data_IF_007483905841
#
_entry.id   IF_007483905841
#
_cell.length_a   1.000
_cell.length_b   1.000
_cell.length_c   1.000
_cell.angle_alpha   90.00
_cell.angle_beta   90.00
_cell.angle_gamma   90.00
#
_symmetry.space_group_name_H-M   'P 1'
#
loop_
_entity.id
_entity.type
_entity.pdbx_description
1 polymer ?
#
# COMPACT_ATOMS: atom_id res chain seq x y z
N UNK A 1 -0.11 -66.43 21.17
CA UNK A 1 -1.23 -65.65 19.79
C UNK A 1 -1.40 -64.18 20.41
N UNK A 2 -0.21 -63.34 19.72
CA UNK A 2 -0.52 -61.91 20.36
C UNK A 2 -1.22 -61.29 19.40
N UNK A 3 -2.14 -60.34 19.53
CA UNK A 3 -2.34 -59.11 18.75
C UNK A 3 -1.78 -57.68 18.66
N UNK A 4 -1.53 -57.95 17.14
CA UNK A 4 -0.93 -56.45 16.69
C UNK A 4 -1.24 -55.23 17.34
N UNK A 5 -0.72 -54.19 17.61
CA UNK A 5 -1.80 -53.27 17.94
C UNK A 5 -1.63 -52.31 16.67
N UNK A 6 -2.74 -51.62 16.33
CA UNK A 6 -2.71 -50.58 14.76
C UNK A 6 -2.27 -49.49 15.79
N UNK A 7 -1.45 -49.21 15.19
CA UNK A 7 -0.56 -47.15 15.21
C UNK A 7 -1.43 -46.51 14.67
N UNK A 8 -2.22 -45.44 15.06
CA UNK A 8 -2.58 -44.47 14.27
C UNK A 8 -1.91 -43.42 14.00
N UNK A 9 -1.34 -43.39 12.48
CA UNK A 9 -0.92 -42.54 11.75
C UNK A 9 -1.58 -40.81 12.59
N UNK A 10 -0.54 -40.33 12.85
CA UNK A 10 -1.21 -38.69 13.35
C UNK A 10 -0.31 -38.24 12.25
N UNK A 11 -1.80 -37.71 11.06
CA UNK A 11 -1.06 -36.92 10.04
C UNK A 11 -1.20 -35.62 10.78
N UNK A 12 0.10 -35.30 10.94
CA UNK A 12 0.50 -33.93 11.16
C UNK A 12 -0.25 -32.95 9.64
N UNK A 13 -1.30 -31.89 10.06
CA UNK A 13 -1.47 -30.95 8.75
C UNK A 13 -0.17 -30.22 9.08
N UNK A 14 0.49 -30.24 8.12
CA UNK A 14 1.24 -28.82 7.90
C UNK A 14 1.05 -28.19 7.15
N UNK A 15 0.32 -26.61 8.20
CA UNK A 15 -0.55 -25.66 7.52
C UNK A 15 0.59 -25.31 6.56
N UNK A 16 0.27 -25.21 5.14
CA UNK A 16 1.47 -24.78 4.01
C UNK A 16 0.64 -23.21 4.04
N UNK A 17 0.77 -22.01 5.11
CA UNK A 17 1.11 -20.72 4.76
C UNK A 17 1.12 -20.38 3.43
N UNK A 18 0.51 -20.40 2.97
CA UNK A 18 0.80 -19.64 1.68
C UNK A 18 1.32 -18.07 1.73
N UNK A 19 2.45 -18.36 2.47
CA UNK A 19 3.44 -17.11 2.11
C UNK A 19 3.37 -17.16 0.60
N UNK A 20 2.46 -15.95 -0.66
CA UNK A 20 3.15 -15.84 -1.74
C UNK A 20 4.18 -15.83 -1.64
N UNK A 21 4.79 -17.39 -2.72
CA UNK A 21 6.41 -17.45 -2.85
C UNK A 21 7.31 -16.04 -2.63
N UNK A 22 8.12 -16.11 -1.58
CA UNK A 22 9.15 -14.81 -1.74
C UNK A 22 9.89 -14.75 -3.16
N UNK A 23 9.34 -15.38 -4.39
CA UNK A 23 9.51 -15.25 -5.38
C UNK A 23 8.96 -14.30 -6.58
N UNK A 24 7.69 -13.33 -5.92
CA UNK A 24 6.92 -12.57 -6.57
C UNK A 24 8.09 -11.03 -5.85
N UNK A 25 8.73 -10.33 -6.95
CA UNK A 25 8.98 -9.00 -6.70
C UNK A 25 7.96 -8.46 -6.04
N UNK A 26 8.21 -8.24 -5.09
CA UNK A 26 7.09 -7.06 -3.81
C UNK A 26 7.03 -5.40 -4.85
N UNK A 27 5.23 -5.94 -5.11
CA UNK A 27 4.91 -4.18 -5.71
C UNK A 27 6.02 -3.20 -5.15
N UNK A 28 6.13 -2.09 -6.03
CA UNK A 28 7.15 -1.18 -5.74
C UNK A 28 6.00 0.40 -5.80
N UNK A 29 5.85 0.77 -6.79
CA UNK A 29 5.69 2.43 -6.98
C UNK A 29 4.00 2.34 -7.58
N UNK A 30 3.58 3.06 -6.49
CA UNK A 30 1.63 2.65 -6.30
C UNK A 30 1.15 1.97 -5.29
N UNK A 31 2.27 1.51 -4.25
CA UNK A 31 1.98 0.54 -2.97
C UNK A 31 0.92 1.11 -2.10
N UNK A 32 0.78 2.58 -2.20
CA UNK A 32 0.10 3.55 -1.65
C UNK A 32 -0.18 4.57 -2.33
N UNK A 33 -1.62 5.26 -2.42
CA UNK A 33 -1.89 6.28 -2.97
C UNK A 33 -2.77 6.95 -1.90
N UNK A 34 -2.20 8.60 -1.41
CA UNK A 34 -2.98 9.79 -1.02
C UNK A 34 -3.54 10.85 -1.87
N UNK A 35 -4.34 11.50 -1.88
CA UNK A 35 -4.50 12.33 -2.87
C UNK A 35 -6.07 13.47 -2.17
N UNK A 36 -5.27 14.54 -2.45
CA UNK A 36 -6.54 15.85 -2.39
C UNK A 36 -7.04 16.62 -3.73
N UNK A 37 -7.36 17.16 -3.92
CA UNK A 37 -7.73 17.90 -5.05
C UNK A 37 -6.30 19.15 -5.28
N UNK A 38 -5.02 18.87 -4.82
CA UNK A 38 -4.25 19.32 -5.47
C UNK A 38 -2.78 18.82 -5.15
N UNK A 39 -3.12 17.81 -4.28
CA UNK A 39 -1.79 16.99 -4.13
C UNK A 39 -1.99 15.53 -4.44
N UNK A 40 -1.21 14.60 -5.37
CA UNK A 40 -1.28 13.38 -5.24
C UNK A 40 0.14 12.85 -4.80
N UNK A 41 0.37 11.75 -3.55
CA UNK A 41 1.35 11.22 -3.03
C UNK A 41 1.02 9.53 -3.38
N UNK A 42 2.22 9.01 -3.52
CA UNK A 42 2.89 8.06 -4.08
C UNK A 42 3.15 7.29 -3.49
N UNK A 43 3.60 6.14 -2.62
CA UNK A 43 4.32 5.13 -2.03
C UNK A 43 5.25 4.26 -3.14
N UNK A 44 6.69 4.45 -3.03
CA UNK A 44 7.29 3.23 -3.05
C UNK A 44 8.45 2.65 -2.14
N UNK A 45 7.59 1.71 -1.25
CA UNK A 45 8.01 1.27 0.19
C UNK A 45 9.21 0.00 0.02
N UNK A 46 9.13 -0.41 -1.09
CA UNK A 46 10.30 -1.79 -1.35
C UNK A 46 11.10 -1.14 -2.25
N UNK A 47 12.05 -0.89 -1.95
CA UNK A 47 13.24 -0.75 -2.93
C UNK A 47 14.28 -2.41 -2.17
N UNK A 48 14.98 -3.09 -3.16
CA UNK A 48 15.95 -3.76 -3.20
C UNK A 48 17.22 -3.69 -2.80
N UNK A 49 17.06 -2.30 -2.93
CA UNK A 49 18.98 -1.66 -2.97
C UNK A 49 18.94 -0.16 -1.83
N UNK A 50 17.63 0.37 -1.96
CA UNK A 50 17.52 1.39 -0.55
C UNK A 50 16.40 1.80 -0.14
N UNK A 51 16.24 2.77 0.67
CA UNK A 51 15.45 2.98 1.94
C UNK A 51 13.88 3.12 0.99
N UNK A 52 12.52 2.59 1.09
CA UNK A 52 11.77 3.14 0.75
C UNK A 52 11.58 4.65 -0.03
N UNK A 53 10.58 5.04 -0.87
CA UNK A 53 10.37 6.62 -1.34
C UNK A 53 9.43 7.04 -1.69
N UNK A 54 8.96 8.13 -1.41
CA UNK A 54 7.63 8.37 -1.39
C UNK A 54 7.73 9.94 -2.48
N UNK A 55 6.62 9.97 -3.57
CA UNK A 55 6.51 10.74 -4.42
C UNK A 55 5.45 12.08 -4.49
N UNK A 56 5.85 12.76 -4.18
CA UNK A 56 4.52 14.23 -3.92
C UNK A 56 4.36 15.20 -5.06
N UNK A 57 3.42 15.04 -5.53
CA UNK A 57 3.26 15.86 -6.75
C UNK A 57 1.96 16.60 -6.31
N UNK A 58 2.16 18.31 -6.99
CA UNK A 58 1.24 19.10 -6.86
C UNK A 58 -0.12 18.70 -8.39
N UNK A 59 -0.91 19.93 -8.40
CA UNK A 59 -1.27 19.77 -9.65
C UNK A 59 -1.55 21.21 -10.25
N UNK A 60 -1.33 20.78 -11.61
CA UNK A 60 -0.97 22.14 -12.49
C UNK A 60 -2.56 22.20 -13.74
N UNK A 61 -2.45 22.99 -14.27
CA UNK A 61 -2.74 22.82 -15.85
C UNK A 61 -2.82 21.94 -16.61
N UNK A 62 -1.62 21.98 -16.66
CA UNK A 62 -1.04 20.68 -17.48
C UNK A 62 -1.30 19.54 -17.13
N UNK A 63 -1.37 19.20 -16.14
CA UNK A 63 -1.46 17.93 -15.31
C UNK A 63 -1.06 17.47 -13.46
N UNK A 64 0.10 17.16 -13.47
CA UNK A 64 1.03 17.08 -12.33
C UNK A 64 2.27 17.17 -12.55
N UNK A 65 3.31 18.65 -11.43
CA UNK A 65 4.16 18.62 -11.80
C UNK A 65 5.02 17.69 -11.07
N UNK A 66 6.61 18.24 -11.72
CA UNK A 66 7.95 17.12 -11.16
C UNK A 66 7.26 16.81 -9.53
N UNK A 67 7.69 15.62 -9.45
CA UNK A 67 7.47 14.93 -7.27
C UNK A 67 8.19 15.76 -7.18
N UNK A 68 8.38 15.89 -5.58
CA UNK A 68 9.15 16.29 -4.87
C UNK A 68 9.40 14.69 -4.13
N UNK A 69 10.58 14.21 -4.07
CA UNK A 69 10.81 13.09 -3.48
C UNK A 69 11.26 13.33 -2.04
N UNK A 70 10.05 12.30 -1.16
CA UNK A 70 11.06 12.42 0.00
C UNK A 70 11.32 11.02 0.88
N UNK A 71 11.98 11.35 1.29
CA UNK A 71 12.86 10.27 2.16
C UNK A 71 13.04 10.60 3.29
N UNK A 72 13.12 9.01 4.28
CA UNK A 72 13.47 9.28 5.46
C UNK A 72 15.07 9.17 6.06
N UNK A 73 15.53 10.06 6.74
CA UNK A 73 17.09 10.32 6.80
C UNK A 73 17.64 9.12 7.39
N UNK A 74 17.27 8.46 8.36
CA UNK A 74 17.43 7.41 9.18
C UNK A 74 17.03 5.84 8.14
N UNK A 75 16.55 6.10 7.34
CA UNK A 75 15.55 4.69 6.86
C UNK A 75 16.57 4.14 5.85
N UNK A 76 16.51 2.49 6.37
CA UNK A 76 17.24 1.42 5.74
C UNK A 76 16.29 0.86 4.77
N UNK A 77 17.38 -0.05 3.73
CA UNK A 77 16.47 -0.99 3.18
C UNK A 77 15.33 -1.86 3.76
N UNK A 78 14.22 -2.30 3.25
CA UNK A 78 13.02 -3.06 3.90
C UNK A 78 12.15 -2.30 4.50
N UNK A 79 12.52 -1.06 5.46
CA UNK A 79 11.78 -0.45 6.58
C UNK A 79 10.67 -0.15 6.14
N UNK A 80 9.78 -0.05 5.15
CA UNK A 80 8.92 0.32 4.16
C UNK A 80 8.46 1.51 4.36
N UNK A 81 9.32 2.79 4.23
CA UNK A 81 9.42 3.84 4.30
C UNK A 81 7.77 4.23 3.11
N UNK A 82 6.72 4.71 2.85
CA UNK A 82 5.62 5.25 2.20
C UNK A 82 4.99 4.06 2.06
N UNK A 83 4.80 2.48 3.07
CA UNK A 83 3.73 2.38 2.68
C UNK A 83 2.06 2.03 3.26
N UNK A 84 2.11 3.05 3.71
CA UNK A 84 0.92 4.07 4.46
C UNK A 84 1.08 4.99 4.35
N UNK A 85 0.13 6.07 3.50
CA UNK A 85 0.19 7.50 3.28
C UNK A 85 -1.16 8.16 3.85
N UNK A 86 -1.36 9.24 4.48
CA UNK A 86 -1.84 10.16 4.89
C UNK A 86 -1.77 11.41 4.68
N UNK A 87 -2.55 12.23 3.98
CA UNK A 87 -2.29 13.81 3.54
C UNK A 87 -3.75 14.59 3.78
N UNK A 88 -3.34 15.68 4.98
CA UNK A 88 -4.85 16.60 4.95
C UNK A 88 -4.41 17.77 4.59
N UNK A 89 -4.36 18.58 3.48
CA UNK A 89 -3.99 19.95 3.76
C UNK A 89 -2.32 20.04 3.57
N UNK A 90 -1.80 21.02 4.50
CA UNK A 90 -0.52 21.00 4.84
C UNK A 90 0.37 19.68 5.47
N UNK A 91 -0.31 18.93 5.80
CA UNK A 91 0.41 18.02 6.96
C UNK A 91 0.06 16.64 6.01
N UNK A 92 1.10 16.16 6.07
CA UNK A 92 1.09 14.41 5.50
C UNK A 92 2.08 13.31 6.80
N UNK A 93 1.49 12.32 6.52
CA UNK A 93 1.92 11.38 7.74
C UNK A 93 1.91 9.82 6.94
N UNK A 94 3.67 9.94 6.72
CA UNK A 94 4.22 8.47 6.24
C UNK A 94 4.70 7.00 7.11
N UNK A 95 3.86 6.02 7.10
CA UNK A 95 4.27 5.08 7.80
C UNK A 95 5.61 4.11 7.07
N UNK A 96 6.27 3.50 8.17
CA UNK A 96 7.46 2.83 8.13
C UNK A 96 7.00 1.30 8.76
N UNK A 97 6.29 0.45 8.53
CA UNK A 97 6.02 -0.41 9.68
C UNK A 97 6.71 -1.71 9.80
N UNK A 98 8.34 -1.89 9.02
CA UNK A 98 8.87 -2.43 9.01
C UNK A 98 10.47 -2.02 10.01
N UNK A 99 10.39 -0.60 10.14
CA UNK A 99 11.30 -0.05 11.04
C UNK A 99 11.76 -0.99 12.01
N UNK A 100 13.15 -0.87 12.23
CA UNK A 100 13.38 -1.53 13.49
C UNK A 100 13.12 -2.94 14.49
N UNK A 101 13.59 -3.83 13.53
CA UNK A 101 12.69 -5.16 13.94
C UNK A 101 11.26 -5.82 13.80
N UNK A 102 10.63 -4.66 12.84
CA UNK A 102 9.27 -4.16 12.74
C UNK A 102 8.46 -3.61 14.09
N UNK A 103 9.14 -2.84 14.79
CA UNK A 103 8.42 -1.88 15.85
C UNK A 103 7.42 -0.92 14.88
N UNK A 104 8.38 -0.49 14.13
CA UNK A 104 8.04 0.62 13.04
C UNK A 104 7.78 2.04 13.24
N UNK A 105 7.36 3.08 12.55
CA UNK A 105 7.75 4.23 12.80
C UNK A 105 6.38 5.06 11.63
N UNK A 106 6.27 6.62 12.52
CA UNK A 106 5.15 7.60 11.33
C UNK A 106 6.22 8.41 10.74
N UNK A 107 6.46 9.11 9.69
CA UNK A 107 7.26 10.17 9.76
C UNK A 107 6.20 11.49 9.57
N UNK A 108 6.39 12.78 10.07
CA UNK A 108 4.91 13.35 9.93
C UNK A 108 6.38 14.83 8.91
N UNK A 109 5.18 15.04 7.63
CA UNK A 109 5.52 16.32 7.18
C UNK A 109 5.16 17.78 7.05
N UNK A 110 5.20 18.80 6.88
CA UNK A 110 4.52 19.61 6.65
C UNK A 110 4.83 20.46 5.40
N UNK A 111 4.34 21.34 5.69
CA UNK A 111 4.79 22.46 4.38
C UNK A 111 3.72 24.02 5.22
N UNK A 112 4.67 25.60 4.83
CA UNK A 112 3.74 26.65 4.79
C UNK A 112 3.00 26.81 4.23
N UNK A 113 2.41 26.02 2.53
CA UNK A 113 1.93 26.70 1.81
C UNK A 113 1.74 25.40 0.75
N UNK A 114 0.76 25.24 -0.24
CA UNK A 114 1.15 24.35 -1.42
C UNK A 114 2.01 24.49 -2.46
N UNK A 115 2.40 25.71 -2.93
CA UNK A 115 3.52 25.61 -3.88
C UNK A 115 4.83 25.59 -2.81
N UNK A 116 5.23 25.24 -1.55
CA UNK A 116 5.98 25.08 -0.41
C UNK A 116 6.74 23.46 -0.53
N UNK A 117 7.49 23.35 -0.56
CA UNK A 117 8.52 21.51 -0.49
C UNK A 117 8.00 21.54 0.97
N UNK A 118 7.96 20.26 0.76
CA UNK A 118 7.05 19.19 1.79
C UNK A 118 8.50 18.52 3.01
N UNK A 119 9.09 19.33 4.01
CA UNK A 119 9.38 19.06 5.42
C UNK A 119 9.43 18.56 6.62
N UNK A 120 10.38 17.29 6.42
CA UNK A 120 9.88 16.35 7.88
C UNK A 120 10.24 17.50 8.75
N UNK A 121 8.94 17.33 9.91
CA UNK A 121 8.84 18.20 11.22
C UNK A 121 8.42 17.33 12.27
N UNK A 122 8.18 16.02 12.84
CA UNK A 122 7.89 14.70 13.45
C UNK A 122 8.81 13.72 12.55
N UNK A 123 8.97 12.65 14.21
CA UNK A 123 9.30 11.15 13.64
C UNK A 123 8.27 10.41 15.09
N UNK A 124 7.33 9.63 15.26
CA UNK A 124 6.82 8.93 15.83
C UNK A 124 7.32 7.56 15.53
N UNK A 125 7.95 7.55 17.01
CA UNK A 125 8.44 5.67 17.02
C UNK A 125 7.95 5.75 18.78
N UNK A 126 7.96 4.47 18.61
CA UNK A 126 7.70 3.61 20.43
C UNK A 126 9.11 4.19 20.96
N UNK A 127 8.80 4.32 22.38
CA UNK A 127 9.47 4.28 23.27
C UNK A 127 10.16 3.13 23.64
N UNK A 128 11.75 3.42 24.25
CA UNK A 128 13.06 2.52 23.32
C UNK A 128 12.49 1.37 24.53
N UNK A 129 11.69 0.81 25.39
CA UNK A 129 11.21 -0.42 26.03
C UNK A 129 9.74 -1.29 25.23
N UNK A 130 9.26 -0.58 24.72
CA UNK A 130 8.00 -0.67 23.47
C UNK A 130 8.07 -1.54 22.36
N UNK A 131 7.62 -2.18 22.52
CA UNK A 131 7.57 -3.29 20.92
C UNK A 131 6.07 -3.31 20.47
N UNK A 132 6.21 -1.83 19.34
CA UNK A 132 4.87 -1.64 18.88
C UNK A 132 4.68 -2.44 17.34
N UNK A 133 4.31 -3.26 17.22
CA UNK A 133 4.09 -4.53 16.39
C UNK A 133 3.70 -3.29 14.80
N UNK A 134 4.39 -3.62 14.11
CA UNK A 134 4.37 -2.58 13.26
C UNK A 134 3.46 -1.25 13.00
N UNK A 135 4.15 -0.26 13.86
CA UNK A 135 3.30 0.93 14.05
C UNK A 135 3.69 1.32 12.49
N UNK A 136 2.24 2.28 11.99
CA UNK A 136 2.28 2.69 10.71
C UNK A 136 1.91 1.92 9.89
N UNK A 137 1.32 1.00 10.25
CA UNK A 137 0.75 0.09 8.86
C UNK A 137 -0.62 0.79 8.33
N UNK A 138 -1.61 1.44 9.06
CA UNK A 138 -2.25 1.86 8.55
C UNK A 138 -2.33 3.59 9.27
N UNK A 139 -2.72 4.77 8.82
CA UNK A 139 -2.73 5.83 8.95
C UNK A 139 -4.36 6.79 8.21
N UNK A 140 -4.80 7.60 9.55
CA UNK A 140 -6.12 8.54 9.32
C UNK A 140 -5.46 9.39 9.93
N UNK A 141 -5.57 10.95 8.98
CA UNK A 141 -5.06 12.04 9.50
C UNK A 141 -6.04 13.34 8.93
N UNK A 142 -6.34 14.05 9.97
CA UNK A 142 -7.55 15.23 9.80
C UNK A 142 -7.19 16.27 10.94
N UNK A 143 -6.80 17.61 10.25
CA UNK A 143 -5.95 18.78 11.14
C UNK A 143 -4.82 18.61 11.61
N UNK A 144 -5.40 18.43 13.65
CA UNK A 144 -4.27 18.16 14.31
C UNK A 144 -4.29 16.55 15.06
N UNK A 145 -5.18 15.51 14.42
CA UNK A 145 -5.42 14.56 15.17
C UNK A 145 -5.08 13.43 13.71
N UNK A 146 -4.16 12.47 14.52
CA UNK A 146 -3.41 11.31 13.59
C UNK A 146 -3.94 10.07 14.08
N UNK A 147 -4.67 8.75 14.03
CA UNK A 147 -4.90 7.88 14.16
C UNK A 147 -3.70 6.93 13.43
N UNK A 148 -3.27 6.07 14.31
CA UNK A 148 -2.32 5.17 13.55
C UNK A 148 -2.49 4.02 13.90
N UNK A 149 -2.69 2.49 12.94
CA UNK A 149 -2.64 1.59 13.29
C UNK A 149 -1.11 0.65 13.54
N UNK A 150 -1.18 -0.13 14.58
CA UNK A 150 -0.09 -1.04 15.06
C UNK A 150 -0.56 -2.79 15.49
N UNK A 151 -1.09 -3.68 14.20
CA UNK A 151 -1.75 -4.61 14.28
C UNK A 151 -1.16 -5.46 14.76
N UNK A 152 0.11 -6.10 15.08
CA UNK A 152 1.02 -6.89 15.98
C UNK A 152 1.08 -6.22 17.15
N UNK A 153 1.07 -5.19 17.61
CA UNK A 153 1.19 -5.14 18.91
C UNK A 153 -0.07 -6.08 20.10
N UNK A 154 1.12 -6.80 21.12
CA UNK A 154 0.40 -7.36 22.13
C UNK A 154 -0.42 -8.33 21.64
N UNK A 155 0.08 -8.87 20.55
CA UNK A 155 -1.13 -10.06 19.89
C UNK A 155 -2.39 -9.97 19.80
N UNK A 156 -2.86 -8.57 19.73
CA UNK A 156 -4.01 -8.18 19.37
C UNK A 156 -4.29 -6.60 18.27
N UNK A 157 -3.04 -6.29 18.42
CA UNK A 157 -3.22 -5.03 17.81
C UNK A 157 -3.98 -3.82 18.02
N UNK A 158 -3.61 -2.51 18.04
CA UNK A 158 -4.08 -1.37 18.66
C UNK A 158 -4.35 -0.46 17.99
N UNK A 159 -4.78 0.71 17.95
CA UNK A 159 -4.79 2.05 17.19
C UNK A 159 -4.12 3.07 18.29
N UNK A 160 -3.19 3.34 17.78
CA UNK A 160 -2.87 4.99 18.27
C UNK A 160 -3.42 6.27 18.12
N UNK A 161 -3.95 6.93 18.88
CA UNK A 161 -4.58 8.55 18.98
C UNK A 161 -3.49 9.39 19.01
N UNK A 162 -2.73 10.32 18.07
CA UNK A 162 -2.03 11.08 18.44
C UNK A 162 -2.81 12.38 18.22
N UNK A 163 -2.41 13.57 19.16
CA UNK A 163 -2.69 15.22 18.75
C UNK A 163 -1.58 16.12 18.73
N UNK A 164 -1.05 16.98 17.61
CA UNK A 164 -0.96 17.90 17.45
C UNK A 164 -1.16 18.95 18.22
N UNK A 165 -0.05 19.31 19.27
CA UNK A 165 -0.40 21.02 20.00
C UNK A 165 1.19 21.35 20.10
N UNK A 166 0.80 22.89 19.62
CA UNK A 166 2.43 23.45 19.48
C UNK A 166 3.62 22.77 18.83
N UNK A 167 3.32 21.96 17.53
CA UNK A 167 4.11 21.23 16.87
C UNK A 167 4.39 20.04 17.33
N UNK A 168 4.23 19.40 18.12
CA UNK A 168 4.32 18.60 18.91
C UNK A 168 3.06 17.75 18.83
N UNK A 169 3.40 16.23 18.38
CA UNK A 169 2.35 15.09 18.63
C UNK A 169 2.58 14.26 20.10
N UNK A 170 1.61 14.60 20.74
CA UNK A 170 1.74 13.92 21.65
C UNK A 170 0.55 11.95 21.67
N UNK A 171 0.63 11.56 22.42
CA UNK A 171 -0.45 10.04 22.05
C UNK A 171 -1.68 10.44 23.22
N UNK A 172 -2.62 10.94 23.14
CA UNK A 172 -3.46 11.32 23.64
C UNK A 172 -4.53 10.22 24.23
N UNK A 173 -4.20 8.91 23.32
CA UNK A 173 -5.32 7.63 23.78
C UNK A 173 -4.93 6.44 22.97
N UNK A 174 -5.16 5.17 23.56
CA UNK A 174 -5.08 4.02 22.83
C UNK A 174 -6.41 3.67 22.39
N UNK A 175 -6.91 2.89 21.07
CA UNK A 175 -7.87 2.61 21.20
C UNK A 175 -7.59 0.92 20.99
N UNK A 176 -8.70 0.33 21.45
CA UNK A 176 -8.32 -1.21 21.30
C UNK A 176 -9.63 -1.88 21.47
N UNK A 177 -9.58 -3.48 20.91
CA UNK A 177 -11.14 -4.21 20.42
C UNK A 177 -11.32 -4.74 21.26
N UNK A 178 -12.82 -5.03 22.14
CA UNK A 178 -13.29 -6.02 23.12
C UNK A 178 -12.57 -7.43 22.55
N UNK A 179 -11.40 -7.40 23.63
CA UNK A 179 -10.59 -8.72 23.67
C UNK A 179 -9.58 -9.36 22.75
N UNK A 180 -8.98 -10.17 22.72
CA UNK A 180 -7.44 -10.60 21.21
C UNK A 180 -7.93 -10.54 20.23
N UNK A 181 -8.00 -9.82 19.39
CA UNK A 181 -8.36 -9.57 17.73
C UNK A 181 -7.33 -9.59 16.52
N UNK A 182 -6.47 -10.56 16.35
CA UNK A 182 -5.42 -10.50 15.33
C UNK A 182 -5.88 -9.67 14.35
N UNK A 183 -4.75 -8.82 14.32
CA UNK A 183 -4.62 -7.24 12.88
C UNK A 183 -5.08 -6.34 12.89
N UNK A 184 -5.76 -6.27 14.50
CA UNK A 184 -6.97 -4.80 14.76
C UNK A 184 -5.99 -3.51 14.24
N UNK A 185 -6.12 -2.55 13.82
CA UNK A 185 -5.50 -2.14 12.93
C UNK A 185 -4.65 -1.70 11.68
N UNK A 186 -5.40 -2.82 11.33
CA UNK A 186 -4.39 -3.18 9.39
C UNK A 186 -5.39 -2.29 8.27
N UNK A 187 -6.64 -1.61 8.97
CA UNK A 187 -7.18 -0.09 8.00
C UNK A 187 -7.92 0.35 9.09
N UNK A 188 -7.87 1.87 8.58
CA UNK A 188 -8.39 2.98 9.49
C UNK A 188 -9.21 3.74 8.50
N UNK A 189 -10.87 3.84 8.52
CA UNK A 189 -11.51 5.07 8.03
C UNK A 189 -11.67 6.50 9.32
N UNK A 190 -11.88 6.63 8.81
CA UNK A 190 -12.55 7.82 10.32
C UNK A 190 -13.38 9.02 9.30
N UNK A 191 -14.66 9.58 9.70
CA UNK A 191 -15.15 10.77 9.03
C UNK A 191 -16.20 10.88 10.98
N UNK A 192 -16.67 12.57 10.94
CA UNK A 192 -17.11 13.34 11.74
C UNK A 192 -16.58 12.35 13.46
N UNK A 193 -16.92 11.61 14.52
CA UNK A 193 -17.14 11.22 15.05
C UNK A 193 -17.21 9.64 15.57
N UNK A 194 -16.93 8.65 14.03
CA UNK A 194 -16.95 7.54 14.09
C UNK A 194 -15.93 6.38 13.17
N UNK A 195 -15.11 5.91 14.06
CA UNK A 195 -13.66 5.66 13.23
C UNK A 195 -14.21 3.80 13.37
N UNK A 196 -13.82 3.29 12.09
CA UNK A 196 -14.40 1.69 11.43
C UNK A 196 -12.32 1.73 11.49
N UNK A 197 -12.45 0.53 12.23
CA UNK A 197 -10.82 -0.31 12.36
C UNK A 197 -11.29 -1.91 11.20
N UNK A 198 -10.51 -2.18 10.21
CA UNK A 198 -10.03 -3.48 9.96
C UNK A 198 -9.51 -4.71 10.86
N UNK A 199 -9.55 -5.57 11.15
CA UNK A 199 -8.98 -6.98 11.15
C UNK A 199 -8.91 -7.86 10.14
N UNK A 200 -8.64 -8.03 9.41
CA UNK A 200 -8.72 -8.62 8.23
C UNK A 200 -7.90 -10.53 8.80
N UNK A 201 -7.33 -10.37 9.57
CA UNK A 201 -6.44 -11.70 9.83
C UNK A 201 -7.30 -12.42 11.13
N UNK A 202 -8.42 -11.63 11.65
CA UNK A 202 -9.12 -12.07 12.94
C UNK A 202 -9.95 -12.97 12.23
N UNK A 203 -10.22 -14.38 13.35
CA UNK A 203 -11.25 -15.34 13.13
C UNK A 203 -10.86 -16.22 12.18
N UNK A 204 -9.77 -16.25 12.24
CA UNK A 204 -9.09 -17.68 11.41
C UNK A 204 -9.22 -17.14 10.13
N UNK A 205 -8.52 -15.85 9.62
CA UNK A 205 -8.64 -14.75 8.37
C UNK A 205 -10.39 -14.64 7.71
N UNK A 206 -11.29 -15.09 8.23
CA UNK A 206 -12.52 -14.67 7.67
C UNK A 206 -12.30 -12.84 7.88
N UNK A 207 -11.76 -12.15 8.72
CA UNK A 207 -11.90 -11.13 8.97
C UNK A 207 -12.86 -10.36 10.05
N UNK A 208 -12.57 -9.23 10.20
CA UNK A 208 -13.59 -8.55 11.27
C UNK A 208 -13.05 -7.05 10.99
N UNK A 209 -14.43 -6.19 11.31
CA UNK A 209 -14.70 -4.61 11.44
C UNK A 209 -15.09 -4.23 12.64
N UNK A 210 -14.24 -2.88 13.16
CA UNK A 210 -15.06 -2.76 14.48
C UNK A 210 -14.76 -1.42 14.41
N UNK A 211 -16.52 -0.71 15.43
CA UNK A 211 -16.51 0.74 15.42
C UNK A 211 -15.74 1.25 16.94
N UNK A 212 -15.50 2.66 16.50
CA UNK A 212 -15.48 3.76 17.81
C UNK A 212 -16.13 4.86 17.50
N UNK A 213 -16.51 5.25 18.54
CA UNK A 213 -17.19 6.50 18.44
C UNK A 213 -16.04 7.38 19.41
N UNK A 214 -16.01 9.01 19.13
CA UNK A 214 -15.20 9.85 19.83
C UNK A 214 -16.23 9.87 21.03
N UNK A 215 -15.57 10.44 22.78
CA UNK A 215 -16.03 10.57 23.52
C UNK A 215 -15.84 12.13 23.54
N UNK A 216 -16.74 12.92 24.89
CA UNK A 216 -16.89 14.48 24.97
C UNK A 216 -16.00 14.92 25.71
N UNK A 217 -14.36 13.65 25.80
CA UNK A 217 -13.44 13.88 26.30
C UNK A 217 -12.33 14.61 25.67
N UNK A 218 -12.76 14.33 23.75
CA UNK A 218 -11.96 14.07 22.95
C UNK A 218 -10.97 12.90 22.33
N UNK A 219 -11.28 11.91 23.98
CA UNK A 219 -10.88 10.50 23.24
C UNK A 219 -11.39 9.44 22.64
N UNK A 220 -11.21 8.34 22.16
CA UNK A 220 -12.13 7.54 21.42
C UNK A 220 -12.59 5.97 22.82
N UNK A 221 -13.68 5.79 22.08
CA UNK A 221 -14.33 4.74 23.12
C UNK A 221 -13.88 3.37 23.27
N UNK A 222 -13.78 2.34 23.81
CA UNK A 222 -13.58 0.92 23.02
C UNK A 222 -14.16 0.57 21.92
N UNK A 223 -13.31 -0.23 20.84
CA UNK A 223 -13.65 -0.69 19.50
C UNK A 223 -14.63 -1.64 19.66
N UNK A 224 -15.55 -2.28 19.44
CA UNK A 224 -16.54 -3.00 19.20
C UNK A 224 -16.91 -3.66 17.93
N UNK A 225 -17.19 -4.71 17.79
CA UNK A 225 -17.06 -5.98 16.63
C UNK A 225 -18.70 -5.67 15.58
N UNK A 226 -18.34 -4.85 14.42
CA UNK A 226 -19.65 -5.05 13.32
C UNK A 226 -19.91 -5.91 13.30
N UNK A 227 -21.35 -6.02 12.89
CA UNK A 227 -21.12 -7.94 12.00
C UNK A 227 -21.65 -7.46 10.67
N UNK A 228 -21.17 -8.45 9.76
CA UNK A 228 -20.67 -8.59 8.34
C UNK A 228 -21.65 -9.57 7.63
N UNK A 229 -22.68 -9.38 6.79
CA UNK A 229 -23.13 -10.57 6.90
C UNK A 229 -22.66 -10.88 5.44
N UNK A 230 -22.76 -12.23 4.75
CA UNK A 230 -21.99 -12.95 4.05
C UNK A 230 -20.73 -12.67 3.22
N UNK A 231 -20.15 -11.45 3.68
CA UNK A 231 -18.59 -10.91 3.37
C UNK A 231 -17.84 -11.93 4.20
N UNK A 232 -17.76 -12.21 5.40
CA UNK A 232 -16.94 -12.56 6.25
C UNK A 232 -17.36 -14.21 6.57
N UNK A 233 -17.62 -15.07 5.36
CA UNK A 233 -17.98 -16.17 5.72
C UNK A 233 -17.48 -17.50 5.02
N UNK A 234 -15.91 -17.29 4.88
CA UNK A 234 -15.60 -18.43 5.06
C UNK A 234 -13.28 -17.44 4.93
N UNK A 235 -12.76 -18.73 5.71
CA UNK A 235 -11.41 -17.95 5.90
C UNK A 235 -10.47 -17.82 5.21
N UNK A 236 -10.76 -17.44 3.93
CA UNK A 236 -10.04 -16.93 2.75
C UNK A 236 -10.70 -15.16 2.83
N UNK A 237 -11.52 -15.27 3.53
CA UNK A 237 -12.43 -13.65 3.00
C UNK A 237 -11.23 -12.68 3.62
N UNK A 238 -11.01 -11.88 4.05
CA UNK A 238 -10.08 -11.31 4.73
C UNK A 238 -10.86 -10.25 5.12
N UNK A 239 -11.85 -10.01 5.39
CA UNK A 239 -12.91 -8.61 5.67
C UNK A 239 -12.03 -7.47 6.34
N UNK A 240 -12.48 -6.45 5.90
CA UNK A 240 -11.72 -5.07 6.70
C UNK A 240 -10.57 -5.07 6.39
N UNK A 241 -10.02 -5.45 4.46
CA UNK A 241 -8.59 -5.81 4.62
C UNK A 241 -8.56 -3.84 3.76
N UNK A 242 -10.39 -3.40 3.15
CA UNK A 242 -10.15 -1.82 3.00
C UNK A 242 -11.55 -1.58 3.32
N UNK A 243 -11.46 -0.13 3.45
CA UNK A 243 -12.69 0.41 4.55
C UNK A 243 -12.40 1.76 3.75
N UNK A 244 -14.12 1.99 3.42
CA UNK A 244 -13.52 3.74 3.42
C UNK A 244 -15.24 4.16 3.89
N UNK A 245 -15.55 5.53 4.17
CA UNK A 245 -16.75 5.75 5.01
C UNK A 245 -17.07 7.30 4.38
N UNK A 246 -18.09 7.85 3.80
CA UNK A 246 -18.70 9.01 3.56
C UNK A 246 -20.15 8.30 3.81
N UNK A 247 -20.33 10.32 4.16
CA UNK A 247 -21.91 10.71 4.39
C UNK A 247 -22.98 9.54 4.97
N UNK A 248 -22.39 8.84 6.03
CA UNK A 248 -22.83 7.82 7.02
C UNK A 248 -23.21 6.66 6.92
N UNK A 249 -22.34 5.95 5.44
CA UNK A 249 -22.15 5.01 4.62
C UNK A 249 -20.56 4.53 5.23
N UNK A 250 -20.49 2.92 5.13
CA UNK A 250 -19.06 2.96 5.39
C UNK A 250 -19.42 1.42 4.37
N UNK A 251 -18.25 1.02 3.58
CA UNK A 251 -17.77 -0.34 2.50
C UNK A 251 -16.74 -0.64 3.30
N UNK A 252 -16.66 -2.25 2.92
CA UNK A 252 -15.94 -3.08 3.87
C UNK A 252 -15.45 -3.79 2.66
N UNK A 253 -13.84 -4.14 1.93
CA UNK A 253 -13.63 -5.43 1.59
C UNK A 253 -13.15 -6.37 1.59
N UNK A 254 -13.40 -7.13 1.42
CA UNK A 254 -13.54 -8.97 1.28
C UNK A 254 -13.15 -9.63 0.15
N UNK A 255 -11.53 -9.32 -0.05
CA UNK A 255 -11.14 -9.71 -1.50
C UNK A 255 -11.02 -10.73 -1.73
N UNK A 256 -11.11 -11.60 -0.58
CA UNK A 256 -10.86 -13.34 -0.81
C UNK A 256 -12.37 -13.85 -1.09
N UNK A 257 -13.39 -13.27 -0.60
CA UNK A 257 -14.58 -13.75 -1.07
C UNK A 257 -15.25 -12.77 -2.05
N UNK A 258 -14.60 -11.58 -3.03
CA UNK A 258 -14.67 -11.22 -3.79
C UNK A 258 -16.07 -10.27 -3.62
N UNK A 259 -15.67 -9.58 -2.89
CA UNK A 259 -17.31 -9.10 -1.85
C UNK A 259 -16.67 -7.18 -1.26
N UNK A 260 -18.03 -6.74 -1.37
CA UNK A 260 -17.88 -5.44 -0.53
C UNK A 260 -19.26 -5.19 0.32
N UNK A 261 -19.13 -5.89 1.76
CA UNK A 261 -20.42 -5.29 2.62
C UNK A 261 -20.40 -3.44 2.59
N UNK A 262 -21.74 -3.43 2.44
CA UNK A 262 -22.59 -2.27 2.63
C UNK A 262 -23.01 -1.94 4.37
N UNK A 263 -22.32 -0.91 5.41
CA UNK A 263 -23.31 -0.98 5.93
C UNK A 263 -23.68 0.94 6.26
N UNK A 264 -23.95 0.87 7.18
CA UNK A 264 -24.84 2.49 7.68
C UNK A 264 -24.91 2.30 8.88
N UNK A 265 -24.94 3.59 9.13
CA UNK A 265 -24.90 4.23 10.76
C UNK A 265 -26.13 4.12 11.18
N UNK A 266 -26.77 3.85 12.65
CA UNK A 266 -27.87 4.41 12.95
C UNK A 266 -28.00 5.68 13.68
N UNK A 267 -29.56 6.04 13.94
CA UNK A 267 -29.34 7.45 14.43
C UNK A 267 -28.79 7.31 15.96
N UNK A 268 -28.69 6.23 16.71
CA UNK A 268 -27.89 6.09 17.80
C UNK A 268 -26.91 5.69 18.07
N UNK A 269 -26.05 5.52 16.72
CA UNK A 269 -24.38 5.59 16.49
C UNK A 269 -24.17 3.84 15.78
N UNK A 270 -25.10 3.33 16.31
CA UNK A 270 -24.80 1.67 16.05
C UNK A 270 -24.57 1.07 14.44
N UNK A 271 -23.45 0.41 13.57
CA UNK A 271 -23.36 0.08 12.81
C UNK A 271 -23.68 -1.11 12.45
N UNK A 272 -24.78 -1.11 11.18
CA UNK A 272 -25.48 -2.30 10.69
C UNK A 272 -24.93 -2.46 9.11
N UNK A 273 -25.51 -3.84 8.71
CA UNK A 273 -25.47 -4.34 7.73
C UNK A 273 -26.35 -3.96 6.80
N UNK A 274 -26.55 -3.51 5.34
CA UNK A 274 -27.11 -3.26 4.51
C UNK A 274 -27.32 -3.73 2.99
N UNK A 275 -26.45 -4.35 2.57
CA UNK A 275 -25.80 -4.78 1.30
C UNK A 275 -24.69 -5.41 1.10
N UNK A 276 -24.42 -6.29 0.49
CA UNK A 276 -23.74 -6.91 -0.06
C UNK A 276 -23.11 -6.58 -1.64
N UNK A 277 -22.45 -6.30 -2.26
CA UNK A 277 -21.88 -6.23 -3.44
C UNK A 277 -20.87 -7.09 -3.81
N UNK A 278 -21.30 -8.14 -4.67
CA UNK A 278 -20.24 -9.14 -5.37
C UNK A 278 -19.67 -9.11 -6.82
N UNK A 279 -18.67 -9.58 -6.80
CA UNK A 279 -18.09 -9.17 -8.03
C UNK A 279 -18.61 -9.60 -9.19
N UNK A 280 -18.90 -8.37 -9.89
CA UNK A 280 -20.27 -8.35 -11.42
C UNK A 280 -19.51 -9.61 -12.07
N UNK A 281 -18.90 -10.28 -12.41
CA UNK A 281 -18.10 -11.23 -13.59
C UNK A 281 -16.49 -11.58 -12.80
N UNK A 282 -16.37 -12.77 -13.48
CA UNK A 282 -15.12 -13.50 -12.43
C UNK A 282 -14.86 -13.18 -11.40
N UNK A 283 -15.59 -13.99 -10.64
CA UNK A 283 -15.73 -13.76 -9.33
C UNK A 283 -14.08 -13.95 -8.63
N UNK A 284 -14.13 -15.52 -8.88
CA UNK A 284 -13.05 -16.85 -8.25
C UNK A 284 -11.84 -15.82 -8.87
N UNK A 285 -10.90 -15.69 -7.00
CA UNK A 285 -9.91 -15.05 -7.93
C UNK A 285 -9.61 -13.47 -8.15
N UNK A 286 -10.55 -13.00 -8.68
CA UNK A 286 -10.84 -11.42 -8.30
C UNK A 286 -10.17 -10.60 -7.29
N UNK A 287 -10.14 -10.82 -6.22
CA UNK A 287 -10.32 -10.18 -5.09
C UNK A 287 -10.90 -9.02 -5.62
N UNK A 288 -11.78 -8.86 -5.99
CA UNK A 288 -12.82 -7.97 -5.97
C UNK A 288 -13.32 -7.25 -4.62
N UNK A 289 -12.85 -5.79 -3.80
CA UNK A 289 -13.00 -5.39 -2.53
C UNK A 289 -11.69 -5.26 -2.10
N UNK A 290 -10.65 -5.39 -2.92
CA UNK A 290 -9.04 -5.39 -2.58
C UNK A 290 -8.50 -3.95 -2.23
N UNK A 291 -8.77 -2.96 -3.25
CA UNK A 291 -9.38 -1.34 -2.79
C UNK A 291 -10.50 -0.77 -2.94
N UNK A 292 -10.65 0.53 -2.49
CA UNK A 292 -12.12 0.96 -2.35
C UNK A 292 -11.68 2.61 -2.36
N UNK A 293 -12.42 3.75 -3.35
CA UNK A 293 -12.16 4.46 -3.42
C UNK A 293 -13.72 5.12 -3.33
N UNK A 294 -13.70 6.40 -2.75
CA UNK A 294 -15.26 7.55 -2.82
C UNK A 294 -14.74 8.72 -3.76
N UNK A 295 -15.30 8.96 -4.72
CA UNK A 295 -15.24 9.96 -5.53
C UNK A 295 -17.20 10.73 -6.00
N UNK A 296 -17.35 11.67 -5.49
CA UNK A 296 -19.12 12.60 -5.38
C UNK A 296 -19.76 11.23 -4.67
N UNK A 297 -20.75 10.72 -5.85
CA UNK A 297 -21.74 9.72 -5.85
C UNK A 297 -21.22 7.77 -6.14
N UNK A 298 -19.65 8.24 -6.58
CA UNK A 298 -19.36 6.85 -7.21
C UNK A 298 -18.65 5.81 -6.27
N UNK A 299 -18.56 4.46 -6.16
CA UNK A 299 -17.47 3.78 -5.69
C UNK A 299 -16.96 3.11 -6.51
N UNK A 300 -15.49 3.26 -6.06
CA UNK A 300 -14.63 2.63 -6.87
C UNK A 300 -14.17 0.99 -6.22
N UNK A 301 -14.09 0.25 -7.08
CA UNK A 301 -13.76 -1.28 -6.12
C UNK A 301 -12.93 -1.63 -7.23
N UNK A 302 -11.67 -1.80 -6.70
CA UNK A 302 -10.11 -2.25 -7.19
C UNK A 302 -10.49 -4.10 -6.92
N UNK A 303 -9.72 -4.38 -8.20
CA UNK A 303 -10.33 -6.11 -8.00
C UNK A 303 -8.75 -6.09 -8.99
N UNK A 304 -7.60 -6.05 -8.38
CA UNK A 304 -6.48 -6.55 -8.86
C UNK A 304 -6.16 -8.36 -9.88
N UNK A 305 -6.94 -9.23 -8.56
CA UNK A 305 -6.59 -10.57 -9.33
C UNK A 305 -7.55 -10.95 -10.73
N UNK A 306 -8.32 -10.05 -11.30
CA UNK A 306 -9.25 -10.48 -12.53
C UNK A 306 -8.04 -10.26 -13.88
N UNK A 307 -8.72 -11.15 -14.56
CA UNK A 307 -8.02 -11.32 -16.04
C UNK A 307 -6.53 -11.42 -15.82
N UNK A 308 -6.27 -12.96 -15.25
CA UNK A 308 -4.81 -13.64 -15.05
C UNK A 308 -4.27 -12.63 -14.14
N UNK A 309 -4.38 -11.77 -13.30
CA UNK A 309 -4.02 -10.71 -12.50
C UNK A 309 -4.07 -9.21 -12.80
N UNK A 310 -4.37 -9.15 -14.22
CA UNK A 310 -3.98 -7.70 -15.04
C UNK A 310 -5.15 -6.78 -13.87
N UNK A 311 -6.08 -7.33 -13.38
CA UNK A 311 -7.02 -6.64 -12.87
C UNK A 311 -7.95 -5.90 -13.34
N UNK A 312 -8.76 -5.04 -12.82
CA UNK A 312 -9.60 -3.96 -13.35
C UNK A 312 -10.60 -3.46 -11.92
N UNK A 313 -11.01 -2.42 -12.08
CA UNK A 313 -11.86 -1.34 -11.74
C UNK A 313 -13.07 -1.26 -11.69
N UNK A 314 -14.06 -1.61 -10.99
CA UNK A 314 -15.52 -1.54 -11.44
C UNK A 314 -15.87 -0.39 -10.73
N UNK A 315 -16.92 0.41 -11.40
CA UNK A 315 -17.45 2.15 -10.55
C UNK A 315 -19.03 1.44 -10.72
N UNK A 316 -19.42 1.65 -9.26
CA UNK A 316 -21.07 1.87 -8.82
C UNK A 316 -21.35 3.51 -8.80
N UNK A 317 -22.20 3.72 -9.16
CA UNK A 317 -23.09 4.84 -9.03
C UNK A 317 -24.19 4.58 -8.18
N UNK A 318 -23.96 5.57 -6.67
CA UNK A 318 -25.15 5.43 -5.63
C UNK A 318 -26.60 5.75 -6.43
N UNK A 319 -27.84 5.41 -6.18
CA UNK A 319 -28.75 5.88 -6.31
C UNK A 319 -29.48 6.72 -5.08
N UNK A 320 -29.70 7.54 -4.87
CA UNK A 320 -30.41 8.56 -3.40
C UNK A 320 -29.63 8.01 -2.44
N UNK A 321 -28.25 7.48 -2.33
CA UNK A 321 -27.37 7.65 -0.93
C UNK A 321 -28.11 6.24 -0.25
N UNK A 322 -28.75 5.14 -1.01
CA UNK A 322 -29.42 3.97 -0.28
C UNK A 322 -29.02 2.29 -1.06
N UNK A 323 -28.75 2.54 -2.68
CA UNK A 323 -28.70 1.69 -3.10
C UNK A 323 -27.64 1.67 -4.54
N UNK A 324 -26.37 0.76 -4.79
CA UNK A 324 -25.63 0.87 -5.78
C UNK A 324 -26.05 0.25 -7.16
N UNK A 325 -26.23 0.97 -8.13
CA UNK A 325 -26.40 0.58 -9.52
C UNK A 325 -25.22 -0.50 -10.24
N UNK A 326 -25.73 -1.03 -11.28
CA UNK A 326 -24.85 -2.03 -12.18
C UNK A 326 -23.65 -1.06 -12.06
N UNK A 327 -22.52 -1.64 -12.15
CA UNK A 327 -21.56 -1.12 -12.17
C UNK A 327 -20.76 -0.67 -13.71
N UNK A 328 -19.83 -0.09 -13.92
CA UNK A 328 -18.84 0.46 -15.05
C UNK A 328 -18.01 -0.06 -15.03
N UNK A 329 -17.30 -1.21 -15.77
CA UNK A 329 -15.89 -1.70 -15.95
C UNK A 329 -15.01 -0.35 -16.40
N UNK A 330 -13.63 -0.31 -15.54
CA UNK A 330 -12.86 0.56 -16.03
C UNK A 330 -11.41 -0.68 -16.20
N UNK A 331 -10.48 -0.72 -18.00
CA UNK A 331 -9.82 -1.60 -18.07
C UNK A 331 -8.46 -0.95 -17.87
N UNK A 332 -7.29 -1.08 -17.60
CA UNK A 332 -6.47 -0.37 -18.21
C UNK A 332 -6.20 -0.61 -19.56
N UNK A 333 -5.82 0.86 -20.17
CA UNK A 333 -6.26 1.29 -21.47
C UNK A 333 -5.45 0.52 -22.71
N UNK A 334 -3.85 -0.08 -21.96
CA UNK A 334 -3.22 -1.08 -22.80
C UNK A 334 -2.40 -1.81 -22.36
N UNK A 335 -2.88 -3.25 -22.39
CA UNK A 335 -2.10 -4.30 -21.91
C UNK A 335 -1.09 -4.80 -22.98
N UNK A 336 -0.58 -4.30 -24.11
CA UNK A 336 0.11 -4.92 -25.13
C UNK A 336 1.50 -4.01 -24.73
N UNK A 337 2.53 -5.13 -24.67
CA UNK A 337 4.18 -5.29 -24.09
C UNK A 337 3.96 -5.39 -22.83
N UNK A 338 3.10 -5.64 -21.73
CA UNK A 338 3.31 -6.53 -20.58
C UNK A 338 3.17 -7.61 -20.65
N UNK A 339 4.90 -8.28 -20.35
CA UNK A 339 5.55 -9.54 -19.88
C UNK A 339 4.75 -10.00 -18.83
N UNK A 340 4.38 -9.30 -17.79
CA UNK A 340 3.81 -9.97 -16.65
C UNK A 340 2.42 -8.85 -16.36
N UNK A 341 1.55 -9.86 -15.06
CA UNK A 341 0.11 -8.68 -15.02
C UNK A 341 -0.03 -7.55 -14.45
N UNK A 342 -0.33 -7.12 -14.33
CA UNK A 342 -0.30 -5.50 -14.17
C UNK A 342 -0.54 -4.80 -12.64
N UNK A 343 -1.78 -6.07 -12.41
CA UNK A 343 -2.49 -5.53 -10.67
C UNK A 343 -3.51 -4.42 -10.78
N UNK A 344 -3.67 -3.85 -12.25
CA UNK A 344 -4.28 -2.64 -11.92
C UNK A 344 -6.17 -2.52 -10.91
N UNK A 345 -6.19 -1.80 -10.56
CA UNK A 345 -6.82 -1.49 -9.21
C UNK A 345 -6.49 -2.09 -7.38
N UNK A 346 -5.31 -1.95 -7.74
CA UNK A 346 -4.29 -2.39 -6.39
C UNK A 346 -4.68 -1.32 -5.16
N UNK A 347 -4.76 -0.01 -5.83
CA UNK A 347 -4.77 1.23 -4.94
C UNK A 347 -5.66 2.00 -5.80
N UNK A 348 -6.83 2.47 -5.35
CA UNK A 348 -7.59 3.71 -5.59
C UNK A 348 -7.58 5.08 -4.84
N UNK A 349 -7.76 6.40 -5.29
CA UNK A 349 -7.69 7.33 -4.86
C UNK A 349 -8.05 8.30 -5.38
N UNK A 350 -9.21 9.66 -5.34
CA UNK A 350 -10.04 10.51 -5.85
C UNK A 350 -9.78 11.85 -5.43
N UNK A 351 -9.92 12.65 -5.41
CA UNK A 351 -10.42 13.97 -5.40
C UNK A 351 -10.71 14.76 -6.41
N UNK A 352 -12.05 15.89 -5.98
CA UNK A 352 -12.92 16.32 -7.06
C UNK A 352 -12.94 15.61 -8.10
N UNK A 353 -12.33 16.36 -9.60
CA UNK A 353 -12.69 15.67 -10.96
C UNK A 353 -11.67 14.93 -11.29
N UNK A 354 -10.41 14.45 -10.21
CA UNK A 354 -9.22 13.58 -10.68
C UNK A 354 -9.09 12.55 -9.59
N UNK A 355 -8.70 11.13 -10.71
CA UNK A 355 -8.88 9.87 -9.50
C UNK A 355 -7.30 9.24 -10.48
N UNK A 356 -7.12 8.66 -9.45
CA UNK A 356 -6.16 7.33 -9.53
C UNK A 356 -5.95 6.07 -9.39
N UNK A 357 -5.18 5.39 -10.33
CA UNK A 357 -5.29 3.59 -10.31
C UNK A 357 -3.91 3.13 -10.14
N UNK A 358 -3.25 2.21 -9.27
CA UNK A 358 -2.33 1.64 -9.38
C UNK A 358 -2.43 0.76 -9.96
N UNK A 359 -0.74 0.04 -10.34
CA UNK A 359 -0.56 -1.13 -11.29
C UNK A 359 0.46 -1.59 -10.91
N UNK A 360 0.63 -1.81 -9.40
CA UNK A 360 2.26 -1.95 -8.90
C UNK A 360 2.90 -3.23 -9.01
N UNK A 361 2.19 -4.67 -9.78
CA UNK A 361 2.71 -5.31 -10.58
C UNK A 361 3.34 -5.18 -11.80
N UNK A 362 3.15 -4.09 -12.55
CA UNK A 362 3.74 -3.92 -13.95
C UNK A 362 4.91 -3.14 -14.13
N UNK A 363 6.03 -3.28 -15.05
CA UNK A 363 7.11 -3.59 -15.72
C UNK A 363 8.19 -4.25 -14.20
N UNK A 364 7.70 -5.31 -14.53
CA UNK A 364 8.31 -6.79 -13.44
C UNK A 364 7.48 -6.92 -12.12
N UNK A 365 7.01 -5.34 -11.46
CA UNK A 365 7.07 -4.92 -10.22
C UNK A 365 7.53 -3.45 -9.67
N UNK A 366 8.14 -3.11 -10.55
CA UNK A 366 8.40 -1.71 -10.51
C UNK A 366 7.52 -0.63 -10.39
N UNK A 367 6.22 -0.97 -10.82
CA UNK A 367 5.18 -0.17 -10.81
C UNK A 367 4.90 1.00 -11.40
N UNK A 368 3.59 1.45 -11.71
CA UNK A 368 2.88 2.73 -12.31
C UNK A 368 1.66 3.05 -11.89
N UNK A 369 0.95 3.96 -12.03
CA UNK A 369 0.05 4.90 -11.92
C UNK A 369 -0.72 5.28 -12.96
N UNK A 370 -1.97 5.00 -13.05
CA UNK A 370 -2.44 5.57 -14.07
C UNK A 370 -3.17 7.05 -13.39
N UNK A 371 -3.22 8.21 -13.80
CA UNK A 371 -4.01 9.16 -13.71
C UNK A 371 -5.24 8.99 -14.63
N UNK A 372 -6.55 9.83 -13.83
CA UNK A 372 -7.67 9.71 -14.88
C UNK A 372 -8.34 11.30 -14.36
N UNK A 373 -9.46 12.13 -15.07
CA UNK A 373 -9.82 13.03 -15.34
C UNK A 373 -11.24 13.12 -15.51
N UNK A 374 -12.26 13.99 -15.04
CA UNK A 374 -13.84 13.19 -15.08
C UNK A 374 -14.03 14.90 -15.94
N UNK A 375 -14.46 14.76 -17.05
CA UNK A 375 -14.93 15.84 -17.92
C UNK A 375 -16.67 15.69 -18.28
N UNK A 376 -17.22 16.04 -19.24
CA UNK A 376 -18.67 16.32 -19.17
C UNK A 376 -19.33 15.00 -19.83
N UNK A 377 -17.96 14.13 -20.85
CA UNK A 377 -18.04 13.26 -21.01
C UNK A 377 -18.25 11.73 -20.33
N UNK A 378 -17.64 11.99 -19.03
CA UNK A 378 -17.28 10.75 -17.72
C UNK A 378 -15.82 10.94 -17.95
N UNK A 379 -14.77 10.07 -17.23
CA UNK A 379 -13.62 9.60 -17.05
C UNK A 379 -13.00 9.47 -17.82
N UNK A 380 -11.80 9.86 -18.03
CA UNK A 380 -10.88 9.29 -19.12
C UNK A 380 -9.32 9.87 -18.34
N UNK A 381 -8.58 8.42 -19.03
CA UNK A 381 -7.39 8.49 -18.91
C UNK A 381 -6.66 9.78 -18.91
N UNK A 382 -5.41 10.03 -18.25
CA UNK A 382 -4.92 11.32 -18.57
C UNK A 382 -3.30 10.83 -18.64
N UNK A 383 -2.23 10.32 -17.90
CA UNK A 383 -1.25 10.09 -17.61
C UNK A 383 -1.02 8.86 -17.14
N UNK A 384 0.07 8.03 -17.50
CA UNK A 384 0.29 6.98 -16.55
C UNK A 384 2.26 7.60 -16.04
N UNK A 385 2.09 7.74 -14.56
CA UNK A 385 3.26 7.87 -14.21
C UNK A 385 4.17 6.50 -13.57
N UNK A 386 5.64 6.55 -13.22
CA UNK A 386 6.33 5.57 -12.89
C UNK A 386 7.26 6.75 -11.81
N UNK A 387 7.73 5.81 -11.24
CA UNK A 387 8.40 5.80 -9.79
C UNK A 387 10.48 5.72 -10.66
N UNK A 388 10.86 6.23 -10.24
CA UNK A 388 12.47 5.49 -10.02
C UNK A 388 12.74 4.59 -10.01
N UNK A 389 13.70 3.73 -10.52
CA UNK A 389 14.22 2.78 -10.24
C UNK A 389 15.69 2.45 -10.16
N UNK A 390 15.98 2.70 -8.37
CA UNK A 390 17.27 2.41 -8.05
C UNK A 390 17.57 1.40 -8.70
N UNK A 391 18.67 1.48 -9.76
CA UNK A 391 20.19 0.74 -10.24
C UNK A 391 21.11 1.10 -9.69
N UNK A 392 21.46 0.24 -9.09
CA UNK A 392 22.97 0.15 -8.82
C UNK A 392 23.97 0.46 -9.85
N UNK A 393 24.95 1.25 -9.76
CA UNK A 393 25.30 1.76 -10.77
C UNK A 393 25.21 2.81 -11.96
N UNK A 394 23.67 3.55 -11.91
CA UNK A 394 23.57 4.43 -12.21
C UNK A 394 24.32 5.67 -12.49
N UNK A 395 24.53 5.86 -11.54
CA UNK A 395 26.07 7.05 -11.62
C UNK A 395 27.30 6.65 -12.06
N UNK A 396 27.01 5.30 -12.86
CA UNK A 396 28.31 5.43 -13.57
C UNK A 396 28.29 5.88 -14.90
N UNK A 397 29.70 6.88 -15.42
CA UNK A 397 29.52 7.16 -17.11
C UNK A 397 31.14 6.09 -17.36
N UNK A 398 31.18 6.02 -18.82
CA UNK A 398 31.89 6.03 -19.52
C UNK A 398 33.28 6.17 -18.93
N UNK A 399 34.37 5.19 -18.38
CA UNK A 399 35.32 5.92 -18.34
C UNK A 399 35.62 6.02 -16.90
N UNK A 400 35.33 5.58 -16.26
CA UNK A 400 35.18 6.16 -14.76
C UNK A 400 36.03 5.42 -14.12
N UNK A 401 37.05 5.89 -13.41
CA UNK A 401 38.27 5.03 -12.78
C UNK A 401 37.74 5.01 -11.28
N UNK A 402 38.74 4.25 -10.75
CA UNK A 402 38.44 3.29 -9.43
C UNK A 402 39.44 4.32 -8.63
N UNK A 403 38.92 5.50 -7.70
CA UNK A 403 39.66 6.23 -7.00
C UNK A 403 39.53 5.46 -5.54
N UNK A 404 40.95 5.35 -4.76
CA UNK A 404 41.25 4.86 -3.25
C UNK A 404 40.11 4.07 -3.02
N UNK A 405 40.20 3.04 -4.18
CA UNK A 405 39.71 1.48 -3.72
C UNK A 405 37.83 1.66 -3.76
N UNK A 406 37.14 2.41 -3.81
CA UNK A 406 36.00 2.40 -4.47
C UNK A 406 35.15 3.25 -5.59
N UNK A 407 34.80 2.85 -6.69
CA UNK A 407 33.95 3.32 -7.52
C UNK A 407 32.48 3.49 -7.58
N UNK A 408 31.91 5.10 -7.42
CA UNK A 408 30.64 5.05 -6.71
C UNK A 408 30.27 4.15 -5.38
N UNK A 409 29.31 3.65 -5.30
CA UNK A 409 29.00 2.21 -4.19
C UNK A 409 29.51 1.19 -4.74
N UNK A 410 30.46 0.73 -5.55
CA UNK A 410 31.28 -0.75 -5.55
C UNK A 410 32.78 -0.17 -4.83
N UNK A 411 33.07 -1.15 -4.14
CA UNK A 411 34.95 -1.33 -4.18
C UNK A 411 35.25 -2.20 -5.19
N UNK A 412 36.01 -1.46 -5.67
CA UNK A 412 37.31 -1.39 -7.12
C UNK A 412 38.20 -2.33 -6.87
N UNK A 413 38.96 -2.00 -5.54
CA UNK A 413 40.10 -3.31 -5.51
C UNK A 413 40.37 -4.18 -6.35
N UNK A 414 41.63 -3.73 -7.15
CA UNK A 414 42.11 -4.69 -8.76
C UNK A 414 40.72 -5.24 -9.67
N UNK A 415 40.34 -4.13 -9.96
CA UNK A 415 39.26 -4.06 -10.81
C UNK A 415 38.96 -2.70 -11.52
N UNK A 416 39.05 -2.32 -12.98
CA UNK A 416 38.55 -1.26 -14.04
C UNK A 416 37.38 -1.52 -14.71
N UNK A 417 36.39 -0.60 -14.61
CA UNK A 417 35.19 -0.38 -15.76
C UNK A 417 35.82 -0.07 -16.36
N UNK A 418 35.72 -0.94 -17.85
CA UNK A 418 35.93 -0.35 -19.09
C UNK A 418 34.62 0.01 -20.18
N UNK A 419 33.80 -0.37 -19.46
CA UNK A 419 32.63 -0.19 -20.49
C UNK A 419 31.51 -0.35 -19.19
N UNK A 420 30.18 0.73 -19.66
CA UNK A 420 28.81 0.50 -18.91
C UNK A 420 28.08 0.29 -20.06
N UNK A 421 26.62 -0.77 -20.46
CA UNK A 421 25.62 -0.81 -21.06
C UNK A 421 24.67 -0.53 -20.19
N UNK A 422 23.68 0.07 -20.20
CA UNK A 422 21.89 -0.43 -19.66
C UNK A 422 21.68 -1.34 -20.38
N UNK A 423 20.39 -1.68 -19.34
CA UNK A 423 18.98 -2.59 -19.62
C UNK A 423 19.07 -1.99 -21.32
N UNK A 424 18.16 -0.98 -21.14
CA UNK A 424 17.60 -0.34 -22.48
C UNK A 424 18.81 -0.22 -23.37
N UNK A 425 19.90 -0.18 -23.22
CA UNK A 425 20.72 -0.14 -24.87
C UNK A 425 20.37 -1.84 -25.19
N UNK A 426 20.62 -2.57 -24.03
CA UNK A 426 20.11 -4.24 -24.29
C UNK A 426 19.07 -4.47 -25.20
N UNK A 427 17.77 -3.54 -25.09
CA UNK A 427 16.46 -3.68 -25.45
C UNK A 427 15.81 -4.58 -24.59
N UNK A 428 16.08 -4.27 -23.65
CA UNK A 428 15.33 -4.42 -22.54
C UNK A 428 14.60 -3.25 -22.01
N UNK A 429 13.46 -3.80 -21.44
CA UNK A 429 12.20 -2.96 -20.74
C UNK A 429 12.51 -2.68 -19.01
N UNK A 430 11.66 -1.05 -19.00
CA UNK A 430 11.77 -1.00 -17.62
C UNK A 430 11.19 -2.48 -16.42
N UNK A 431 12.17 -2.26 -15.40
CA UNK A 431 12.02 -3.37 -14.50
C UNK A 431 12.78 -4.63 -14.55
N UNK A 432 13.04 -5.52 -16.06
CA UNK A 432 14.05 -5.59 -16.50
C UNK A 432 15.28 -6.40 -15.98
N UNK A 433 15.50 -7.62 -15.45
CA UNK A 433 16.44 -7.44 -14.35
C UNK A 433 17.04 -8.48 -15.04
N UNK A 434 18.58 -8.29 -15.43
CA UNK A 434 20.02 -8.87 -15.80
C UNK A 434 20.87 -9.80 -14.97
N UNK A 435 20.73 -10.97 -14.73
CA UNK A 435 21.92 -11.61 -13.83
C UNK A 435 22.79 -12.49 -14.82
N UNK A 436 23.83 -12.13 -14.75
CA UNK A 436 24.86 -13.06 -15.17
C UNK A 436 26.29 -12.55 -15.52
N UNK A 437 27.56 -13.59 -14.80
CA UNK A 437 28.63 -13.10 -14.72
C UNK A 437 29.62 -13.90 -16.33
N UNK A 438 30.05 -13.13 -16.90
CA UNK A 438 30.68 -13.76 -18.17
C UNK A 438 32.00 -13.41 -18.01
N UNK A 439 32.90 -13.79 -18.46
CA UNK A 439 34.54 -13.64 -18.34
C UNK A 439 35.29 -13.98 -19.61
N UNK A 440 36.41 -13.46 -20.01
CA UNK A 440 37.16 -13.85 -21.28
C UNK A 440 38.51 -13.86 -20.62
N UNK A 441 39.95 -14.43 -21.46
CA UNK A 441 41.41 -13.19 -21.47
C UNK A 441 41.57 -13.37 -22.80
N UNK A 442 42.19 -12.06 -22.94
CA UNK A 442 41.88 -11.23 -24.39
C UNK A 442 43.61 -12.20 -24.35
N UNK A 443 43.51 -12.68 -25.66
CA UNK A 443 44.66 -13.67 -26.16
C UNK A 443 45.85 -12.99 -26.54
N UNK A 444 45.50 -11.41 -26.90
CA UNK A 444 46.68 -10.49 -27.59
C UNK A 444 47.25 -9.91 -26.14
N UNK A 445 46.69 -9.48 -25.82
CA UNK A 445 47.32 -8.19 -24.08
C UNK A 445 47.11 -9.40 -22.98
N UNK A 446 46.55 -10.36 -22.91
CA UNK A 446 46.56 -11.26 -21.50
C UNK A 446 45.65 -10.53 -20.55
N UNK A 447 44.74 -9.23 -21.05
CA UNK A 447 44.25 -8.58 -20.38
C UNK A 447 42.81 -9.76 -19.45
N UNK A 448 42.48 -9.82 -18.60
CA UNK A 448 41.14 -10.12 -18.56
C UNK A 448 39.88 -9.32 -17.59
N UNK A 449 38.86 -9.75 -18.68
CA UNK A 449 37.51 -8.74 -18.80
C UNK A 449 36.51 -9.92 -18.05
N UNK A 450 35.77 -9.24 -17.26
CA UNK A 450 34.46 -9.76 -17.31
C UNK A 450 33.08 -8.81 -17.16
N UNK A 451 32.21 -9.12 -17.78
CA UNK A 451 30.85 -8.70 -18.34
C UNK A 451 30.47 -9.11 -16.74
N UNK A 452 29.44 -7.90 -15.58
CA UNK A 452 28.76 -8.19 -14.98
C UNK A 452 27.54 -7.73 -14.84
N UNK A 453 26.42 -8.58 -15.30
CA UNK A 453 24.94 -8.37 -15.20
C UNK A 453 24.75 -8.22 -14.14
N UNK A 454 24.44 -7.28 -13.43
CA UNK A 454 24.03 -6.99 -11.71
C UNK A 454 22.31 -7.21 -11.72
N UNK A 455 21.48 -7.51 -10.93
CA UNK A 455 20.44 -7.16 -10.38
C UNK A 455 20.08 -6.10 -9.57
#
# INVERSE_FOLDING_TARGET
MIPIRGSGIVLLAIAVIFVAPLTAQEPNFGRAIAMTPTDLVIGQPVNWYGPGTVYAYSASQEGWEEPQLLTAPDSSRMDDFGRAIAVDSNTMAIGTPRKHDQDGAVYVFTRPGTDSPWAITATITPARDESLGQLGTALALRGNELLVGAPTTGRSGVVYHYRRSGGTWSLETTITPEGEVEGFGTALTWDGNELLVGAPTSDDGRGRVYAASQLENGGWGEARQVELIGTANNEDARAGTSITLANGHALVGAPGTAAVAVLRVSDDGAWFHTETLDAPEEPDGSQFGFSLGLVGDELWVGAPGMDRRNGRVFRFTSSNDVSWGNPQRLDPDDTSGASWPLGFGYSVASAGDRAVVSMPNRDFGEGRVMTLTRGTSGWSADEVLAGEIYRIGSALEQGDRCDGGQMTEFPCTNMELVSHMTVDDLGGERGVWVNDVWGWTDPESGSRYALVARR
#
